data_IF_967066000302
#
_entry.id   IF_967066000302
#
_cell.length_a   1.000
_cell.length_b   1.000
_cell.length_c   1.000
_cell.angle_alpha   90.00
_cell.angle_beta   90.00
_cell.angle_gamma   90.00
#
_symmetry.space_group_name_H-M   'P 1'
#
loop_
_entity.id
_entity.type
_entity.pdbx_description
1 polymer ?
#
# COMPACT_ATOMS: atom_id res chain seq x y z
N UNK A 1 -0.95 -13.89 2.47
CA UNK A 1 -0.69 -12.76 4.18
C UNK A 1 0.95 -12.34 3.36
N UNK A 2 1.16 -11.61 3.15
CA UNK A 2 3.13 -10.88 2.93
C UNK A 2 3.05 -11.59 1.64
N UNK A 3 2.31 -11.86 0.11
CA UNK A 3 2.38 -12.53 -1.14
C UNK A 3 2.27 -14.34 -0.97
N UNK A 4 2.58 -14.40 0.12
CA UNK A 4 2.57 -15.58 0.05
C UNK A 4 1.07 -16.76 0.11
N UNK A 5 1.29 -17.70 -1.51
CA UNK A 5 0.27 -18.41 -1.45
C UNK A 5 0.20 -19.59 -1.74
N UNK A 6 -0.63 -20.77 -0.61
CA UNK A 6 -0.66 -22.28 -1.42
C UNK A 6 -1.67 -22.34 -2.42
N UNK A 7 -1.70 -22.62 -3.75
CA UNK A 7 -2.86 -23.03 -4.69
C UNK A 7 -3.77 -24.24 -4.55
N UNK A 8 -3.05 -25.11 -3.34
CA UNK A 8 -4.32 -26.05 -3.59
C UNK A 8 -4.82 -26.19 -2.23
N UNK A 9 -4.68 -25.35 -1.53
CA UNK A 9 -5.38 -24.38 -0.56
C UNK A 9 -6.35 -23.37 -0.74
N UNK A 10 -6.13 -22.63 -1.84
CA UNK A 10 -6.60 -21.49 -2.49
C UNK A 10 -8.06 -22.11 -3.53
N UNK A 11 -7.79 -23.45 -4.15
CA UNK A 11 -9.01 -24.16 -4.67
C UNK A 11 -9.70 -25.06 -3.83
N UNK A 12 -9.23 -25.23 -2.79
CA UNK A 12 -10.29 -26.02 -1.38
C UNK A 12 -11.51 -24.62 -1.42
N UNK A 13 -10.46 -23.40 -0.69
CA UNK A 13 -11.59 -22.38 0.26
C UNK A 13 -12.20 -21.95 -1.23
N UNK A 14 -11.77 -21.51 -2.64
CA UNK A 14 -13.02 -21.30 -3.68
C UNK A 14 -14.27 -22.10 -4.09
N UNK A 15 -13.79 -23.71 -3.61
CA UNK A 15 -14.74 -24.40 -3.63
C UNK A 15 -15.91 -24.63 -2.58
N UNK A 16 -14.81 -24.04 -0.86
CA UNK A 16 -16.00 -23.92 0.11
C UNK A 16 -17.03 -22.11 -0.11
N UNK A 17 -15.88 -21.41 -0.61
CA UNK A 17 -17.17 -20.40 -1.11
C UNK A 17 -18.40 -20.60 -2.25
N UNK A 18 -18.25 -22.05 -3.20
CA UNK A 18 -19.72 -22.07 -3.86
C UNK A 18 -20.44 -23.05 -3.14
N UNK A 19 -19.82 -24.03 -2.24
CA UNK A 19 -21.05 -24.71 -1.22
C UNK A 19 -21.64 -23.59 -0.28
N UNK A 20 -20.87 -22.52 0.63
CA UNK A 20 -21.46 -21.96 1.26
C UNK A 20 -22.72 -20.67 0.38
N UNK A 21 -22.54 -20.81 -0.74
CA UNK A 21 -23.68 -19.85 -1.43
C UNK A 21 -22.88 -17.98 -1.56
N UNK A 22 -21.59 -18.48 -1.81
CA UNK A 22 -21.12 -16.79 -1.97
C UNK A 22 -20.46 -16.88 -3.50
N UNK A 23 -21.06 -15.66 -3.96
CA UNK A 23 -21.25 -14.95 -5.18
C UNK A 23 -19.49 -14.49 -5.81
N UNK A 24 -18.46 -14.35 -4.92
CA UNK A 24 -17.77 -13.97 -5.08
C UNK A 24 -16.45 -13.28 -4.35
N UNK A 25 -15.52 -13.15 -4.28
CA UNK A 25 -14.37 -12.71 -3.21
C UNK A 25 -13.43 -11.36 -4.08
N UNK A 26 -12.58 -10.97 -3.16
CA UNK A 26 -11.75 -9.79 -3.82
C UNK A 26 -10.39 -10.30 -3.01
N UNK A 27 -9.47 -10.46 -3.86
CA UNK A 27 -8.04 -10.46 -3.61
C UNK A 27 -7.44 -9.30 -2.87
N UNK A 28 -6.78 -9.45 -1.99
CA UNK A 28 -5.78 -8.49 -1.33
C UNK A 28 -4.33 -9.00 -0.73
N UNK A 29 -3.60 -8.54 -1.38
CA UNK A 29 -2.32 -8.82 -0.84
C UNK A 29 -1.85 -7.70 -0.10
N UNK A 30 -1.63 -7.96 1.22
CA UNK A 30 -1.18 -7.47 2.74
C UNK A 30 -0.07 -8.01 2.93
N UNK A 31 0.85 -6.88 3.45
CA UNK A 31 1.90 -7.18 4.25
C UNK A 31 1.96 -7.57 5.58
N UNK A 32 2.73 -8.11 6.30
CA UNK A 32 2.44 -8.49 8.04
C UNK A 32 2.98 -7.36 8.63
N UNK A 33 2.79 -6.89 9.79
CA UNK A 33 3.08 -5.94 11.03
C UNK A 33 4.41 -7.14 11.63
N UNK A 34 3.60 -7.98 11.82
CA UNK A 34 4.61 -8.80 12.65
C UNK A 34 5.93 -10.03 11.53
N UNK A 35 6.90 -9.04 10.90
CA UNK A 35 7.54 -9.58 9.50
C UNK A 35 8.63 -10.70 10.06
N UNK A 36 8.78 -11.45 11.34
CA UNK A 36 9.18 -12.38 12.17
C UNK A 36 8.52 -13.62 11.32
N UNK A 37 7.13 -13.81 11.71
CA UNK A 37 6.12 -14.66 11.48
C UNK A 37 6.01 -15.03 9.60
N UNK A 38 5.88 -13.52 9.55
CA UNK A 38 5.20 -13.74 7.76
C UNK A 38 6.24 -13.36 6.97
N UNK A 39 7.39 -13.33 6.82
CA UNK A 39 8.63 -13.28 5.44
C UNK A 39 7.62 -12.35 4.34
N UNK A 40 8.56 -11.65 3.90
CA UNK A 40 8.27 -11.43 2.66
C UNK A 40 8.18 -12.47 1.23
N UNK A 41 6.96 -12.84 0.78
CA UNK A 41 6.26 -13.55 -0.24
C UNK A 41 7.03 -12.67 -2.02
N UNK A 42 6.45 -12.80 -2.87
CA UNK A 42 6.64 -12.97 -4.15
C UNK A 42 5.90 -11.14 -4.11
N UNK A 43 6.55 -10.19 -5.42
CA UNK A 43 6.22 -9.06 -5.33
C UNK A 43 4.76 -8.83 -5.68
N UNK A 44 3.75 -8.12 -5.82
CA UNK A 44 2.45 -7.99 -6.04
C UNK A 44 2.74 -7.48 -7.55
N UNK A 45 1.81 -8.39 -8.46
CA UNK A 45 1.71 -7.96 -9.45
C UNK A 45 3.25 -8.67 -10.41
N UNK A 46 4.31 -9.15 -9.87
CA UNK A 46 5.45 -9.97 -9.87
C UNK A 46 5.03 -11.40 -10.94
N UNK A 47 5.98 -11.68 -11.62
CA UNK A 47 5.48 -13.09 -12.40
C UNK A 47 4.60 -14.42 -11.21
N UNK A 48 5.17 -14.70 -10.20
CA UNK A 48 4.59 -15.37 -9.39
C UNK A 48 3.16 -14.86 -8.52
N UNK A 49 3.48 -13.85 -8.54
CA UNK A 49 1.81 -13.18 -7.83
C UNK A 49 1.00 -12.94 -9.20
N UNK A 50 1.21 -12.92 -10.25
CA UNK A 50 0.33 -13.09 -11.29
C UNK A 50 -0.31 -14.37 -11.91
N UNK A 51 0.84 -15.52 -11.62
CA UNK A 51 0.81 -17.17 -11.89
C UNK A 51 -0.46 -17.60 -10.66
N UNK A 52 -0.34 -16.98 -9.36
CA UNK A 52 -1.31 -17.20 -8.40
C UNK A 52 -2.90 -16.78 -8.26
N UNK A 53 -2.62 -15.00 -9.02
CA UNK A 53 -3.83 -14.93 -9.42
C UNK A 53 -4.68 -15.03 -10.39
N UNK A 54 -3.87 -16.08 -11.28
CA UNK A 54 -4.19 -16.42 -12.40
C UNK A 54 -4.71 -17.54 -12.00
N UNK A 55 -4.30 -18.52 -11.27
CA UNK A 55 -5.10 -19.65 -10.77
C UNK A 55 -6.39 -19.50 -9.62
N UNK A 56 -6.45 -18.57 -9.02
CA UNK A 56 -7.45 -18.00 -8.11
C UNK A 56 -8.69 -17.44 -9.29
N UNK A 57 -8.59 -16.92 -10.25
CA UNK A 57 -9.86 -16.33 -11.55
C UNK A 57 -10.01 -17.78 -11.90
N UNK A 58 -9.04 -18.82 -12.74
CA UNK A 58 -9.53 -19.85 -13.63
C UNK A 58 -10.61 -20.67 -12.39
N UNK A 59 -9.89 -20.85 -10.82
CA UNK A 59 -10.73 -21.56 -10.19
C UNK A 59 -12.08 -20.77 -10.01
N UNK A 60 -11.60 -19.87 -9.79
CA UNK A 60 -13.77 -18.81 -9.31
C UNK A 60 -14.05 -19.25 -11.03
N UNK A 61 -14.16 -18.97 -12.01
CA UNK A 61 -14.50 -18.84 -13.09
C UNK A 61 -15.48 -20.12 -13.31
N UNK A 62 -15.19 -21.43 -12.96
CA UNK A 62 -15.70 -22.73 -12.71
C UNK A 62 -17.10 -22.60 -12.11
N UNK A 63 -16.93 -21.93 -10.85
CA UNK A 63 -18.19 -21.20 -10.01
C UNK A 63 -18.98 -20.56 -10.39
N UNK A 64 -18.59 -19.38 -11.39
CA UNK A 64 -19.31 -18.24 -11.90
C UNK A 64 -19.22 -17.47 -11.01
N UNK A 65 -18.45 -17.28 -10.20
CA UNK A 65 -17.90 -16.30 -9.42
C UNK A 65 -17.00 -14.84 -9.24
N UNK A 66 -17.22 -14.13 -8.89
CA UNK A 66 -16.78 -12.52 -9.42
C UNK A 66 -15.70 -12.83 -8.58
N UNK A 67 -14.62 -11.92 -9.15
CA UNK A 67 -13.12 -11.72 -8.44
C UNK A 67 -12.44 -10.45 -8.60
N UNK A 68 -12.70 -9.62 -7.44
CA UNK A 68 -12.21 -8.13 -7.38
C UNK A 68 -10.44 -8.53 -6.47
N UNK A 69 -9.85 -7.48 -7.39
CA UNK A 69 -9.17 -7.07 -7.06
C UNK A 69 -7.94 -5.73 -6.21
N UNK A 70 -6.99 -5.74 -5.60
CA UNK A 70 -6.96 -4.00 -4.71
C UNK A 70 -6.02 -3.62 -6.16
N UNK A 71 -6.04 -1.99 -5.78
CA UNK A 71 -5.31 -1.93 -7.09
C UNK A 71 -3.85 -1.53 -6.88
N UNK A 72 -3.69 -1.42 -5.34
CA UNK A 72 -2.18 -1.41 -5.00
C UNK A 72 -1.91 -2.68 -3.80
N UNK A 73 -0.55 -2.80 -3.63
CA UNK A 73 -0.14 -3.53 -2.68
C UNK A 73 -0.30 -3.13 -0.99
N UNK A 74 -1.10 -3.93 -0.02
CA UNK A 74 -1.26 -3.29 1.08
C UNK A 74 -2.26 -2.47 0.87
N UNK A 75 -2.30 -1.75 2.53
CA UNK A 75 -3.56 -1.10 2.78
C UNK A 75 -3.59 0.48 1.67
N UNK A 76 -2.39 1.06 1.61
CA UNK A 76 -1.76 2.53 1.57
C UNK A 76 -1.99 2.26 -0.42
N UNK A 77 -2.82 3.27 -1.11
CA UNK A 77 -2.85 3.06 -2.43
C UNK A 77 -1.69 3.77 -3.02
N UNK A 78 -1.18 3.26 -3.46
CA UNK A 78 0.45 4.06 -4.34
C UNK A 78 1.95 2.84 -4.27
N UNK A 79 2.75 3.01 -4.85
CA UNK A 79 3.26 2.32 -5.33
C UNK A 79 4.63 3.02 -5.75
N UNK A 80 5.73 2.18 -6.31
CA UNK A 80 7.12 2.72 -6.61
C UNK A 80 6.89 3.20 -7.95
N UNK A 81 5.58 3.26 -9.30
CA UNK A 81 5.61 3.40 -10.27
C UNK A 81 5.06 5.43 -10.30
N UNK A 82 4.78 5.86 -8.32
CA UNK A 82 4.05 6.81 -8.38
C UNK A 82 5.38 8.15 -8.29
N UNK A 83 5.57 9.18 -9.01
CA UNK A 83 6.77 9.97 -8.98
C UNK A 83 6.01 11.20 -7.93
N UNK A 84 7.04 12.14 -7.24
CA UNK A 84 6.20 12.84 -6.10
C UNK A 84 5.40 13.96 -7.29
N UNK A 85 5.25 14.48 -8.51
CA UNK A 85 4.66 14.83 -9.22
C UNK A 85 3.37 14.72 -9.06
N UNK A 86 2.75 13.25 -8.94
CA UNK A 86 1.42 12.69 -8.87
C UNK A 86 0.87 11.98 -7.47
N UNK A 87 1.66 12.25 -6.46
CA UNK A 87 1.65 11.88 -5.31
C UNK A 87 0.85 13.06 -4.64
N UNK A 88 0.08 12.97 -3.53
CA UNK A 88 -0.40 13.58 -3.29
C UNK A 88 0.11 14.50 -2.35
N UNK A 89 -0.44 16.02 -2.62
CA UNK A 89 0.53 17.55 -1.90
C UNK A 89 -0.16 17.75 -1.00
N UNK A 90 0.94 18.39 -0.07
CA UNK A 90 0.74 19.53 0.65
C UNK A 90 0.92 20.55 0.80
N UNK A 91 0.39 21.78 1.30
CA UNK A 91 0.54 23.31 1.71
C UNK A 91 1.89 23.62 2.68
N UNK A 92 2.79 24.08 1.52
CA UNK A 92 3.83 24.57 2.91
C UNK A 92 3.49 26.11 2.59
N UNK A 93 4.19 26.85 4.05
CA UNK A 93 3.56 28.07 4.23
C UNK A 93 5.19 28.48 4.71
N UNK A 94 5.66 29.72 4.90
CA UNK A 94 6.67 30.64 5.65
C UNK A 94 6.25 31.73 5.40
N UNK A 95 6.51 32.18 6.87
CA UNK A 95 5.86 33.51 7.02
C UNK A 95 7.58 33.95 7.31
N UNK A 96 7.48 35.51 6.37
CA UNK A 96 8.70 36.21 6.97
C UNK A 96 8.09 37.92 7.18
N UNK A 97 8.80 38.09 8.44
CA UNK A 97 8.29 39.68 8.56
C UNK A 97 9.31 40.80 8.39
N UNK A 98 8.90 42.13 7.59
CA UNK A 98 9.83 43.04 7.29
C UNK A 98 9.86 44.33 7.84
N UNK A 99 11.12 44.76 8.61
CA UNK A 99 10.02 46.42 8.91
C UNK A 99 10.03 47.58 7.52
N UNK A 100 9.34 48.19 7.17
CA UNK A 100 9.06 49.31 6.69
C UNK A 100 10.22 50.60 6.22
N UNK A 101 10.34 51.30 5.22
CA UNK A 101 11.30 52.29 4.93
C UNK A 101 12.94 51.62 4.33
N UNK A 102 13.08 50.58 3.60
CA UNK A 102 14.08 50.37 2.47
C UNK A 102 14.20 49.41 1.89
N UNK A 103 14.81 49.24 0.95
CA UNK A 103 15.10 47.86 -0.16
C UNK A 103 15.69 46.91 1.19
N UNK A 104 15.14 45.59 1.08
CA UNK A 104 16.35 44.42 1.36
C UNK A 104 15.89 43.39 0.23
N UNK A 105 17.54 43.15 0.11
CA UNK A 105 17.46 42.07 -1.13
C UNK A 105 17.55 40.77 -0.16
N UNK A 106 16.41 39.61 0.18
CA UNK A 106 16.42 38.28 0.54
C UNK A 106 16.44 36.98 -0.03
N UNK A 107 17.49 36.28 0.17
CA UNK A 107 17.78 34.78 -0.55
C UNK A 107 16.66 34.18 0.09
N UNK A 108 15.53 33.40 -0.59
CA UNK A 108 14.51 32.51 0.90
C UNK A 108 14.95 31.24 -0.04
N UNK A 109 15.19 30.26 0.36
CA UNK A 109 16.04 29.19 0.37
C UNK A 109 14.38 27.92 -0.19
N UNK A 110 14.36 27.25 -1.31
CA UNK A 110 13.07 26.79 -1.46
C UNK A 110 12.22 25.96 0.03
N UNK A 111 11.05 26.17 0.04
CA UNK A 111 10.35 25.32 0.89
C UNK A 111 10.81 23.62 0.87
N UNK A 112 11.80 23.66 1.20
CA UNK A 112 12.56 21.93 1.30
C UNK A 112 10.97 21.10 1.42
N UNK A 113 10.48 20.25 0.63
CA UNK A 113 9.75 19.01 0.86
C UNK A 113 10.19 18.56 1.68
N UNK A 114 9.62 18.37 3.07
CA UNK A 114 10.26 17.43 4.18
C UNK A 114 10.41 15.72 3.51
N UNK A 115 11.56 15.44 3.32
CA UNK A 115 12.09 13.76 3.71
C UNK A 115 11.72 12.99 2.47
N UNK A 116 13.17 12.43 1.72
CA UNK A 116 12.98 11.76 1.14
C UNK A 116 11.62 10.92 1.67
N UNK A 117 10.84 10.15 0.74
CA UNK A 117 10.01 9.28 0.98
C UNK A 117 11.13 7.89 0.99
N UNK A 118 11.01 7.17 1.98
CA UNK A 118 11.86 6.26 1.86
C UNK A 118 11.64 5.48 0.29
N UNK A 119 12.70 5.01 -0.71
CA UNK A 119 12.23 4.14 -1.19
C UNK A 119 11.31 3.13 -0.71
N UNK A 120 10.27 2.61 -1.75
CA UNK A 120 9.49 1.56 -0.84
C UNK A 120 9.83 0.05 -1.09
N UNK A 121 10.70 0.42 -0.02
CA UNK A 121 11.03 -0.89 0.23
C UNK A 121 10.42 -1.85 0.76
N UNK A 122 9.45 -2.55 0.85
CA UNK A 122 8.53 -3.43 1.11
C UNK A 122 7.43 -2.61 2.21
N UNK A 123 6.00 -2.51 1.68
CA UNK A 123 4.96 -2.14 2.60
C UNK A 123 4.87 -2.00 3.77
N UNK A 124 5.94 -2.86 4.23
CA UNK A 124 5.84 -2.88 6.25
C UNK A 124 6.45 -1.82 6.67
N UNK A 125 6.85 -0.51 6.23
CA UNK A 125 7.71 0.33 7.05
C UNK A 125 6.45 1.35 7.72
N UNK A 126 5.36 1.78 7.00
CA UNK A 126 4.62 2.42 7.20
C UNK A 126 3.79 2.31 8.44
N UNK A 127 3.58 0.96 9.00
CA UNK A 127 2.68 0.65 9.92
C UNK A 127 3.40 0.56 11.27
N UNK A 128 4.77 0.73 11.64
CA UNK A 128 5.75 0.67 12.47
C UNK A 128 5.85 2.24 13.21
N UNK A 129 5.43 3.26 12.56
CA UNK A 129 5.53 4.19 13.59
C UNK A 129 4.10 5.53 13.11
N UNK A 130 3.61 5.12 12.94
CA UNK A 130 2.35 5.92 13.43
C UNK A 130 1.83 5.29 15.32
N UNK A 131 2.94 6.40 15.82
CA UNK A 131 2.80 6.67 17.01
C UNK A 131 1.14 8.18 16.73
N UNK A 132 0.30 7.74 17.14
CA UNK A 132 -0.98 8.49 17.97
C UNK A 132 -1.01 9.71 18.38
N UNK A 133 -0.43 10.93 18.02
CA UNK A 133 -0.33 11.75 19.07
C UNK A 133 -1.22 12.26 20.06
N UNK A 134 -2.23 11.42 19.86
CA UNK A 134 -3.66 12.09 20.37
C UNK A 134 -4.52 10.84 21.05
N UNK A 135 -3.69 9.85 21.08
CA UNK A 135 -4.00 8.54 22.15
C UNK A 135 -3.16 8.99 23.64
N UNK A 136 -4.35 9.71 25.07
CA UNK A 136 -3.54 9.65 26.02
C UNK A 136 -3.03 8.26 26.70
N UNK A 137 -2.18 8.34 26.74
CA UNK A 137 -0.99 7.12 27.71
C UNK A 137 -1.37 6.34 28.53
N UNK A 138 -1.94 5.48 29.17
CA UNK A 138 -2.74 4.83 29.99
C UNK A 138 -1.68 4.61 30.96
#
# INVERSE_FOLDING_TARGET
MGGHVDTLRLKEEIKSFDEAGIAGFTIFEIGSRDTIQVGAGPEFLGDESLATIRVAVEEAGKYGMEVGLNTASSWNAGGNWLTPKHAAKSIYQRKVNVTGGGKKKSNYPSLKSQKKIPEAGHASFLMGKMENPYIPKR
#
